data_IF_501123025816
#
_entry.id   IF_501123025816
#
_cell.length_a   1.000
_cell.length_b   1.000
_cell.length_c   1.000
_cell.angle_alpha   90.00
_cell.angle_beta   90.00
_cell.angle_gamma   90.00
#
_symmetry.space_group_name_H-M   'P 1'
#
loop_
_entity.id
_entity.type
_entity.pdbx_description
1 polymer ?
#
# COMPACT_ATOMS: atom_id res chain seq x y z
N UNK A 1 16.74 -30.15 -30.22
CA UNK A 1 17.57 -29.47 -29.38
C UNK A 1 16.53 -27.80 -28.85
N UNK A 2 15.84 -27.66 -27.64
CA UNK A 2 15.02 -27.27 -27.24
C UNK A 2 15.11 -25.64 -27.44
N UNK A 3 14.43 -24.66 -28.42
CA UNK A 3 14.64 -23.87 -28.51
C UNK A 3 14.94 -22.52 -27.34
N UNK A 4 15.74 -22.12 -26.59
CA UNK A 4 16.20 -21.40 -25.22
C UNK A 4 15.37 -19.74 -25.97
N UNK A 5 14.34 -19.56 -25.70
CA UNK A 5 13.84 -18.42 -25.45
C UNK A 5 14.81 -16.94 -25.43
N UNK A 6 15.25 -16.04 -26.54
CA UNK A 6 15.71 -14.74 -26.64
C UNK A 6 15.92 -14.36 -25.28
N UNK A 7 17.13 -13.70 -24.59
CA UNK A 7 17.04 -13.43 -23.56
C UNK A 7 16.79 -11.83 -23.57
N UNK A 8 15.33 -11.35 -23.06
CA UNK A 8 15.06 -10.11 -22.96
C UNK A 8 15.82 -9.30 -22.41
N UNK A 9 16.08 -8.42 -22.37
CA UNK A 9 16.53 -7.03 -21.33
C UNK A 9 15.75 -7.04 -19.98
N UNK A 10 15.91 -7.22 -18.97
CA UNK A 10 14.81 -7.11 -17.67
C UNK A 10 14.46 -5.74 -17.52
N UNK A 11 13.29 -5.30 -17.74
CA UNK A 11 12.26 -4.36 -17.89
C UNK A 11 12.50 -3.56 -16.61
N UNK A 12 11.86 -2.47 -15.92
CA UNK A 12 11.88 -2.20 -14.76
C UNK A 12 10.65 -2.46 -14.32
N UNK A 13 9.44 -3.44 -14.77
CA UNK A 13 8.19 -3.85 -14.41
C UNK A 13 8.65 -5.30 -14.05
N UNK A 14 9.62 -5.94 -14.62
CA UNK A 14 10.13 -7.39 -14.00
C UNK A 14 10.01 -7.84 -13.01
N UNK A 15 10.98 -6.56 -12.54
CA UNK A 15 10.71 -6.83 -10.56
C UNK A 15 9.68 -7.27 -10.03
N UNK A 16 8.64 -6.65 -10.38
CA UNK A 16 6.95 -6.95 -9.91
C UNK A 16 6.36 -8.12 -10.15
N UNK A 17 5.62 -8.81 -9.69
CA UNK A 17 4.46 -10.23 -10.14
C UNK A 17 3.44 -9.61 -10.99
N UNK A 18 3.49 -10.16 -11.67
CA UNK A 18 1.69 -10.04 -12.58
C UNK A 18 0.42 -9.57 -12.06
N UNK A 19 0.23 -10.02 -10.78
CA UNK A 19 -0.49 -9.55 -9.64
C UNK A 19 -0.44 -8.27 -8.95
N UNK A 20 1.04 -7.97 -8.54
CA UNK A 20 1.20 -6.28 -7.99
C UNK A 20 1.28 -5.12 -9.32
N UNK A 21 1.62 -5.90 -10.87
CA UNK A 21 1.13 -4.54 -11.76
C UNK A 21 -0.05 -4.63 -12.21
N UNK A 22 -0.78 -5.83 -12.34
CA UNK A 22 -2.15 -5.45 -12.00
C UNK A 22 -3.12 -4.79 -11.16
N UNK A 23 -3.07 -5.06 -10.18
CA UNK A 23 -3.58 -4.15 -8.72
C UNK A 23 -2.89 -2.74 -9.34
N UNK A 24 -1.58 -2.46 -9.45
CA UNK A 24 -1.26 -1.18 -9.97
C UNK A 24 -1.55 -0.47 -11.13
N UNK A 25 -1.93 -1.08 -12.12
CA UNK A 25 -3.10 -1.36 -13.20
C UNK A 25 -4.26 -0.50 -13.17
N UNK A 26 -4.85 -1.33 -11.85
CA UNK A 26 -6.60 -1.36 -11.61
C UNK A 26 -6.75 0.54 -11.04
N UNK A 27 -5.41 0.64 -10.13
CA UNK A 27 -5.50 2.11 -9.61
C UNK A 27 -5.81 3.32 -10.27
N UNK A 28 -4.22 2.76 -11.53
CA UNK A 28 -3.77 3.36 -12.49
C UNK A 28 -4.86 4.24 -13.12
N UNK A 29 -5.60 2.81 -14.07
CA UNK A 29 -7.12 3.09 -14.86
C UNK A 29 -8.24 4.02 -14.12
N UNK A 30 -8.08 3.50 -12.86
CA UNK A 30 -9.13 3.87 -12.10
C UNK A 30 -8.89 5.41 -11.84
N UNK A 31 -7.83 5.89 -11.60
CA UNK A 31 -7.34 7.78 -11.62
C UNK A 31 -7.86 7.95 -13.02
N UNK A 32 -7.04 7.48 -13.78
CA UNK A 32 -7.62 8.29 -15.49
C UNK A 32 -9.08 8.01 -15.44
N UNK A 33 -9.67 7.14 -15.25
CA UNK A 33 -11.19 6.98 -15.60
C UNK A 33 -11.85 8.01 -14.64
N UNK A 34 -11.74 8.40 -13.58
CA UNK A 34 -12.22 9.22 -12.27
C UNK A 34 -11.87 10.60 -12.50
N UNK A 35 -10.59 10.64 -13.25
CA UNK A 35 -10.22 12.16 -13.75
C UNK A 35 -10.96 12.79 -15.07
N UNK A 36 -11.29 11.34 -15.86
CA UNK A 36 -11.99 11.86 -17.41
C UNK A 36 -13.49 12.39 -16.87
N UNK A 37 -14.07 11.59 -16.08
CA UNK A 37 -15.35 11.69 -15.54
C UNK A 37 -15.68 13.23 -14.75
N UNK A 38 -14.71 13.84 -14.14
CA UNK A 38 -14.50 15.43 -13.54
C UNK A 38 -14.60 15.60 -14.60
N UNK A 39 -13.34 15.87 -15.65
CA UNK A 39 -13.38 17.08 -16.69
C UNK A 39 -14.31 17.00 -17.53
N UNK A 40 -15.13 15.98 -18.28
CA UNK A 40 -16.49 16.06 -18.32
C UNK A 40 -17.27 16.82 -17.56
N UNK A 41 -17.46 16.88 -16.33
CA UNK A 41 -18.39 17.10 -15.42
C UNK A 41 -17.97 19.04 -14.90
N UNK A 42 -16.96 18.79 -15.12
CA UNK A 42 -16.19 20.24 -15.65
C UNK A 42 -16.48 21.50 -16.49
N UNK A 43 -16.81 20.80 -17.99
CA UNK A 43 -16.92 21.23 -19.14
C UNK A 43 -19.45 21.13 -18.96
N UNK A 44 -19.48 20.05 -18.98
CA UNK A 44 -21.27 20.10 -18.82
C UNK A 44 -21.15 21.39 -17.56
N UNK A 45 -21.26 21.67 -16.65
CA UNK A 45 -21.29 22.29 -15.96
C UNK A 45 -20.74 23.67 -16.24
N UNK A 46 -19.82 24.02 -17.15
CA UNK A 46 -19.98 25.51 -17.79
C UNK A 46 -20.74 25.86 -18.33
N UNK A 47 -21.06 24.91 -19.65
CA UNK A 47 -22.01 24.68 -20.78
C UNK A 47 -23.21 24.90 -20.13
N UNK A 48 -24.08 24.12 -18.69
CA UNK A 48 -25.33 24.75 -18.28
C UNK A 48 -25.03 25.76 -17.32
N UNK A 49 -23.85 26.58 -16.86
CA UNK A 49 -23.89 28.18 -16.15
C UNK A 49 -23.80 28.85 -17.45
N UNK A 50 -23.89 28.45 -18.67
CA UNK A 50 -24.00 29.96 -19.76
C UNK A 50 -25.51 30.18 -19.84
N UNK A 51 -25.28 31.06 -20.01
CA UNK A 51 -26.96 32.12 -19.87
C UNK A 51 -27.11 31.97 -21.20
N UNK A 52 -28.51 32.27 -21.09
CA UNK A 52 -28.86 32.44 -22.57
C UNK A 52 -28.57 33.69 -23.34
N UNK A 53 -28.46 34.57 -22.71
CA UNK A 53 -27.81 35.73 -23.71
C UNK A 53 -26.42 35.73 -23.82
N UNK A 54 -25.56 35.32 -23.06
CA UNK A 54 -24.47 34.69 -23.67
C UNK A 54 -24.60 33.27 -24.33
N UNK A 55 -25.46 32.31 -25.21
CA UNK A 55 -25.30 31.90 -26.09
C UNK A 55 -26.34 32.48 -27.29
N UNK A 56 -27.30 33.58 -26.97
CA UNK A 56 -27.25 34.63 -28.14
C UNK A 56 -26.40 35.61 -28.61
N UNK A 57 -25.74 35.89 -27.68
CA UNK A 57 -24.18 36.96 -28.05
C UNK A 57 -22.82 35.52 -28.73
N UNK A 58 -22.82 34.56 -28.02
CA UNK A 58 -22.37 33.46 -29.07
C UNK A 58 -22.74 33.54 -30.40
N UNK A 59 -24.21 33.10 -30.93
CA UNK A 59 -24.56 32.93 -32.21
C UNK A 59 -24.57 34.67 -33.23
N UNK A 60 -24.74 35.53 -32.62
CA UNK A 60 -24.33 36.74 -32.84
C UNK A 60 -23.02 36.80 -33.73
N UNK A 61 -21.96 36.29 -33.06
CA UNK A 61 -20.30 36.42 -33.52
C UNK A 61 -20.63 35.90 -34.83
N UNK A 62 -19.79 36.79 -35.81
CA UNK A 62 -18.99 35.95 -36.89
C UNK A 62 -18.39 34.77 -36.88
N UNK A 63 -18.93 33.78 -38.02
CA UNK A 63 -18.48 32.51 -38.13
C UNK A 63 -17.09 31.65 -37.96
N UNK A 64 -16.09 33.09 -37.80
CA UNK A 64 -14.68 32.78 -37.87
C UNK A 64 -14.29 32.84 -36.22
N UNK A 65 -14.98 33.87 -35.15
CA UNK A 65 -14.92 33.63 -34.05
C UNK A 65 -15.86 32.58 -33.32
N UNK A 66 -17.28 32.27 -33.64
CA UNK A 66 -17.63 31.38 -33.05
C UNK A 66 -16.64 29.84 -33.08
N UNK A 67 -16.04 29.61 -34.86
CA UNK A 67 -15.02 28.50 -34.80
C UNK A 67 -13.60 28.53 -33.82
N UNK A 68 -12.93 29.88 -33.72
CA UNK A 68 -11.91 30.21 -32.94
C UNK A 68 -12.31 29.57 -31.18
N UNK A 69 -13.34 30.14 -31.05
CA UNK A 69 -13.89 29.73 -29.25
C UNK A 69 -14.34 28.40 -29.59
N UNK A 70 -14.69 27.63 -30.21
CA UNK A 70 -14.66 26.13 -30.03
C UNK A 70 -13.46 25.55 -30.34
N UNK A 71 -12.44 25.94 -30.83
CA UNK A 71 -11.10 25.04 -31.59
C UNK A 71 -10.16 25.48 -30.09
N UNK A 72 -10.25 26.86 -29.72
CA UNK A 72 -9.89 27.36 -28.19
C UNK A 72 -9.81 26.08 -27.00
N UNK A 73 -11.38 25.64 -27.18
CA UNK A 73 -11.68 24.82 -25.91
C UNK A 73 -11.19 23.54 -26.28
N UNK A 74 -11.58 22.81 -27.50
CA UNK A 74 -10.95 21.62 -27.74
C UNK A 74 -9.42 21.76 -27.88
N UNK A 75 -8.56 22.93 -28.46
CA UNK A 75 -7.16 22.84 -27.99
C UNK A 75 -6.97 22.99 -26.78
N UNK A 76 -7.55 23.60 -26.00
CA UNK A 76 -6.82 23.62 -24.51
C UNK A 76 -7.29 22.33 -23.71
N UNK A 77 -8.55 21.70 -24.18
CA UNK A 77 -8.59 20.30 -23.25
C UNK A 77 -7.79 18.96 -24.03
N UNK A 78 -7.16 19.41 -25.03
CA UNK A 78 -6.32 18.39 -25.51
C UNK A 78 -5.10 18.56 -25.00
N UNK A 79 -4.62 19.81 -24.84
CA UNK A 79 -3.51 20.67 -23.86
C UNK A 79 -3.64 19.63 -22.85
N UNK A 80 -4.29 19.49 -21.88
CA UNK A 80 -4.76 19.50 -20.71
C UNK A 80 -4.69 17.28 -20.80
N UNK A 81 -5.20 16.92 -21.79
CA UNK A 81 -4.94 15.35 -21.97
C UNK A 81 -3.83 14.84 -22.33
N UNK A 82 -2.70 15.92 -22.74
CA UNK A 82 -1.30 15.70 -23.43
C UNK A 82 -0.39 15.51 -22.35
N UNK A 83 -0.62 16.69 -21.03
CA UNK A 83 -0.15 17.21 -19.71
C UNK A 83 -0.49 15.90 -19.18
N UNK A 84 -1.27 15.66 -18.79
CA UNK A 84 -2.08 14.20 -18.56
C UNK A 84 -1.38 13.17 -18.96
N UNK A 85 -1.26 12.56 -20.25
CA UNK A 85 -0.80 11.73 -20.73
C UNK A 85 0.99 11.91 -20.55
N UNK A 86 1.48 12.94 -20.61
CA UNK A 86 2.83 13.23 -20.26
C UNK A 86 3.27 13.15 -18.79
N UNK A 87 2.48 13.28 -17.69
CA UNK A 87 2.94 13.18 -16.51
C UNK A 87 2.88 11.00 -16.09
N UNK A 88 1.75 10.98 -17.14
CA UNK A 88 1.86 9.07 -17.02
C UNK A 88 2.37 8.48 -17.80
N UNK A 89 3.91 8.98 -18.38
CA UNK A 89 4.62 8.07 -19.36
C UNK A 89 5.52 7.12 -18.77
N UNK A 90 5.46 7.45 -17.32
CA UNK A 90 6.04 6.22 -16.44
C UNK A 90 5.73 5.83 -15.26
N UNK A 91 3.60 5.76 -15.14
CA UNK A 91 2.77 5.79 -14.52
C UNK A 91 2.73 4.57 -13.49
N UNK A 92 2.90 3.31 -14.52
CA UNK A 92 2.26 2.05 -13.92
C UNK A 92 3.89 1.87 -13.21
N UNK A 93 5.11 2.06 -13.71
CA UNK A 93 6.31 1.65 -12.98
C UNK A 93 5.85 2.45 -11.82
N UNK A 94 5.86 3.99 -11.38
CA UNK A 94 6.06 4.58 -10.74
C UNK A 94 4.84 3.93 -9.63
N UNK A 95 3.51 3.77 -10.11
CA UNK A 95 2.48 3.63 -8.89
C UNK A 95 2.92 2.20 -7.85
N UNK A 96 3.86 1.21 -8.73
CA UNK A 96 4.29 0.04 -8.70
C UNK A 96 5.35 0.49 -7.26
N UNK A 97 6.34 1.25 -7.55
CA UNK A 97 7.31 1.53 -6.74
C UNK A 97 6.43 2.63 -5.76
N UNK A 98 5.69 3.25 -5.54
CA UNK A 98 4.72 4.13 -4.63
C UNK A 98 3.74 2.79 -3.81
N UNK A 99 3.22 1.68 -4.50
CA UNK A 99 2.65 0.67 -3.47
C UNK A 99 3.41 -0.32 -3.07
N UNK A 100 4.43 -1.05 -3.56
CA UNK A 100 5.52 -2.01 -3.73
C UNK A 100 6.28 -1.50 -3.03
N UNK A 101 6.99 -1.48 -1.81
CA UNK A 101 8.68 -1.20 -1.66
C UNK A 101 9.24 -2.77 -1.74
N UNK A 102 10.41 -1.98 -2.39
CA UNK A 102 11.56 -2.84 -2.53
C UNK A 102 11.34 -4.57 -2.67
N UNK A 103 10.38 -5.25 -3.83
CA UNK A 103 10.35 -6.13 -3.70
C UNK A 103 11.45 -7.46 -3.41
N UNK A 104 12.77 -6.87 -3.65
CA UNK A 104 13.52 -7.62 -3.52
C UNK A 104 14.38 -8.25 -2.22
N UNK A 105 14.11 -7.15 -1.14
CA UNK A 105 13.94 -6.98 0.10
C UNK A 105 12.51 -8.10 0.69
N UNK A 106 11.43 -7.60 0.33
CA UNK A 106 10.36 -8.64 0.63
C UNK A 106 10.18 -10.10 -0.04
N UNK A 107 10.82 -10.50 -0.57
CA UNK A 107 11.55 -11.53 -1.42
C UNK A 107 12.28 -12.60 -0.53
N UNK A 108 13.28 -11.80 0.04
CA UNK A 108 13.78 -12.81 1.58
C UNK A 108 13.35 -12.97 2.97
N UNK A 109 12.00 -12.44 3.00
CA UNK A 109 11.30 -12.38 3.94
C UNK A 109 9.55 -12.72 3.62
N UNK A 110 9.52 -13.31 2.65
CA UNK A 110 8.54 -14.18 1.86
C UNK A 110 7.90 -15.67 2.47
N UNK A 111 8.92 -16.21 3.19
CA UNK A 111 8.41 -17.33 3.84
C UNK A 111 7.55 -17.73 4.72
N UNK A 112 7.02 -16.80 5.50
CA UNK A 112 6.21 -16.61 6.23
C UNK A 112 4.73 -16.32 6.24
N UNK A 113 4.00 -17.09 5.07
CA UNK A 113 2.80 -16.39 4.84
C UNK A 113 1.72 -16.35 6.27
N UNK A 114 2.06 -17.03 7.39
CA UNK A 114 1.39 -17.00 8.71
C UNK A 114 1.43 -15.62 9.08
N UNK A 115 2.17 -15.63 9.13
CA UNK A 115 2.81 -13.49 9.07
C UNK A 115 2.39 -13.06 8.66
N UNK A 116 2.32 -13.02 7.69
CA UNK A 116 1.37 -11.91 6.69
C UNK A 116 0.03 -12.18 6.87
N UNK A 117 -0.67 -13.08 6.66
CA UNK A 117 -1.94 -12.92 7.30
C UNK A 117 -2.18 -12.59 8.84
N UNK A 118 -1.23 -12.89 10.00
CA UNK A 118 -1.57 -12.47 11.19
C UNK A 118 -1.80 -10.90 11.37
N UNK A 119 -0.43 -10.41 10.46
CA UNK A 119 -0.38 -8.78 10.58
C UNK A 119 -1.62 -8.41 9.09
N UNK A 120 -2.10 -9.10 8.77
CA UNK A 120 -3.08 -8.24 7.70
C UNK A 120 -4.34 -8.32 8.70
N UNK A 121 -5.06 -9.54 9.32
CA UNK A 121 -5.64 -9.22 10.32
C UNK A 121 -5.34 -8.09 11.58
N UNK A 122 -4.72 -7.51 11.77
CA UNK A 122 -4.34 -7.13 12.72
C UNK A 122 -4.19 -5.13 12.31
N UNK A 123 -3.68 -5.16 11.23
CA UNK A 123 -3.52 -4.43 10.18
C UNK A 123 -5.67 -3.85 10.32
N UNK A 124 -6.55 -5.21 9.50
CA UNK A 124 -7.48 -4.56 9.00
C UNK A 124 -8.43 -3.91 10.66
N UNK A 125 -8.18 -4.57 11.88
CA UNK A 125 -8.63 -4.27 13.23
C UNK A 125 -8.16 -3.06 13.12
N UNK A 126 -7.15 -2.31 12.91
CA UNK A 126 -6.68 -1.17 13.54
C UNK A 126 -7.72 -0.42 12.69
N UNK A 127 -7.44 -0.72 11.47
CA UNK A 127 -8.47 0.68 10.63
C UNK A 127 -9.85 0.29 11.06
N UNK A 128 -10.37 -0.75 11.08
CA UNK A 128 -12.26 -0.74 11.64
C UNK A 128 -11.54 0.13 13.31
N UNK A 129 -10.96 -0.21 14.24
CA UNK A 129 -10.81 0.91 15.18
C UNK A 129 -10.65 2.51 15.17
N UNK A 130 -9.76 2.38 14.17
CA UNK A 130 -9.79 3.64 13.51
C UNK A 130 -11.03 5.03 13.01
N UNK A 131 -11.48 4.16 12.63
CA UNK A 131 -12.84 4.06 11.30
C UNK A 131 -14.09 4.43 12.43
N UNK A 132 -14.05 3.44 13.35
CA UNK A 132 -15.38 3.33 14.55
C UNK A 132 -15.18 4.63 15.78
N UNK A 133 -13.17 4.95 15.78
CA UNK A 133 -12.95 6.19 16.72
C UNK A 133 -13.76 7.49 16.05
N UNK A 134 -13.30 7.79 14.76
CA UNK A 134 -13.56 8.89 13.89
C UNK A 134 -15.02 9.28 13.56
N UNK A 135 -15.88 7.81 13.47
CA UNK A 135 -17.38 8.17 13.73
C UNK A 135 -17.84 8.15 15.20
N UNK A 136 -17.12 8.07 15.77
CA UNK A 136 -17.51 7.90 17.66
C UNK A 136 -17.38 9.72 17.81
N UNK A 137 -16.42 10.09 17.75
CA UNK A 137 -15.66 11.78 17.69
C UNK A 137 -16.40 12.42 16.75
N UNK A 138 -17.26 11.90 15.87
CA UNK A 138 -17.98 12.86 14.70
C UNK A 138 -18.74 13.91 15.74
N UNK A 139 -18.50 14.84 16.20
CA UNK A 139 -19.86 15.92 16.93
C UNK A 139 -21.42 15.02 16.41
N UNK A 140 -22.55 15.40 17.40
CA UNK A 140 -23.97 14.78 17.13
C UNK A 140 -24.63 15.32 16.08
N UNK A 141 -24.34 16.96 15.25
CA UNK A 141 -24.30 17.22 14.22
C UNK A 141 -24.05 16.96 12.75
N UNK A 142 -22.73 15.63 12.53
CA UNK A 142 -22.13 15.66 11.14
C UNK A 142 -23.20 14.81 10.53
N UNK A 143 -23.69 13.94 11.14
CA UNK A 143 -24.78 13.15 10.10
C UNK A 143 -26.19 13.94 9.66
N UNK A 144 -26.41 15.04 10.77
CA UNK A 144 -27.53 15.92 9.77
C UNK A 144 -26.59 16.90 8.82
N UNK A 145 -25.63 17.12 9.33
CA UNK A 145 -24.43 18.26 7.60
C UNK A 145 -24.61 17.28 6.86
N UNK A 146 -24.12 15.87 7.13
CA UNK A 146 -24.30 15.07 5.35
C UNK A 146 -25.51 15.08 4.90
N UNK A 147 -26.49 14.91 5.55
CA UNK A 147 -28.14 14.88 4.90
C UNK A 147 -28.04 16.38 4.79
N UNK A 148 -27.73 17.61 4.95
CA UNK A 148 -28.41 18.41 4.53
C UNK A 148 -27.54 18.91 3.53
N UNK A 149 -26.49 18.65 3.00
CA UNK A 149 -25.60 18.71 2.31
C UNK A 149 -25.99 18.36 0.84
N UNK A 150 -26.46 16.76 1.21
CA UNK A 150 -27.54 16.08 0.09
C UNK A 150 -28.36 16.53 -0.21
N UNK A 151 -29.16 16.91 0.50
CA UNK A 151 -30.69 17.51 0.21
C UNK A 151 -30.41 18.97 -0.65
N UNK A 152 -29.14 19.80 -0.61
CA UNK A 152 -28.44 20.95 -0.84
C UNK A 152 -28.15 20.32 -2.10
N UNK A 153 -27.57 19.54 -2.26
CA UNK A 153 -26.95 19.02 -3.57
C UNK A 153 -28.09 18.77 -4.28
N UNK A 154 -29.06 17.83 -3.99
CA UNK A 154 -30.22 17.33 -4.99
C UNK A 154 -30.82 18.55 -5.47
N UNK A 155 -31.35 19.82 -4.68
CA UNK A 155 -32.09 21.29 -4.82
C UNK A 155 -30.92 21.36 -5.85
N UNK A 156 -29.53 22.05 -6.16
CA UNK A 156 -28.71 22.89 -6.82
C UNK A 156 -28.14 22.36 -7.48
N UNK A 157 -28.02 21.16 -7.97
CA UNK A 157 -27.31 20.73 -8.69
C UNK A 157 -27.87 19.94 -10.10
N UNK A 158 -27.20 20.87 -11.34
CA UNK A 158 -27.47 20.60 -12.42
C UNK A 158 -27.09 19.24 -12.91
N UNK A 159 -27.02 18.95 -14.46
CA UNK A 159 -26.72 17.39 -14.82
C UNK A 159 -25.33 17.56 -14.53
N UNK A 160 -24.52 18.80 -14.81
CA UNK A 160 -22.91 19.31 -14.80
C UNK A 160 -22.72 18.65 -13.50
N UNK A 161 -22.85 19.51 -12.26
CA UNK A 161 -22.61 19.24 -11.01
C UNK A 161 -22.61 17.89 -10.54
N UNK A 162 -23.70 17.27 -10.79
CA UNK A 162 -23.90 15.83 -10.82
C UNK A 162 -22.68 14.73 -10.86
N UNK A 163 -22.59 15.26 -12.75
CA UNK A 163 -21.71 13.94 -13.45
C UNK A 163 -19.97 14.57 -12.88
N UNK A 164 -19.98 16.37 -12.29
CA UNK A 164 -18.63 16.45 -11.35
C UNK A 164 -18.90 15.96 -9.87
N UNK A 165 -20.00 15.96 -9.25
CA UNK A 165 -19.67 15.45 -8.02
C UNK A 165 -19.58 13.56 -8.12
N UNK A 166 -20.14 12.76 -8.99
CA UNK A 166 -19.96 11.42 -8.82
C UNK A 166 -18.22 11.25 -9.33
N UNK A 167 -17.85 11.95 -10.77
CA UNK A 167 -16.71 11.76 -10.82
C UNK A 167 -15.58 12.11 -9.43
N UNK A 168 -15.79 13.05 -8.67
CA UNK A 168 -14.94 13.34 -7.40
C UNK A 168 -15.23 12.00 -6.56
N UNK A 169 -16.42 11.73 -5.46
CA UNK A 169 -16.72 10.81 -4.88
C UNK A 169 -15.88 9.54 -5.33
N UNK A 170 -15.76 9.07 -6.49
CA UNK A 170 -15.29 7.76 -7.29
C UNK A 170 -13.50 8.01 -7.21
N UNK A 171 -13.38 9.46 -7.61
CA UNK A 171 -11.68 9.76 -7.11
C UNK A 171 -11.39 9.91 -5.61
N UNK A 172 -12.10 9.89 -5.15
CA UNK A 172 -12.08 9.99 -3.38
C UNK A 172 -11.64 9.07 -2.63
N UNK A 173 -12.69 7.83 -3.30
CA UNK A 173 -12.97 6.40 -2.81
C UNK A 173 -11.65 5.34 -3.22
N UNK A 174 -11.41 5.57 -4.96
CA UNK A 174 -10.30 5.14 -4.77
C UNK A 174 -8.87 5.39 -4.26
N UNK A 175 -8.64 6.52 -3.95
CA UNK A 175 -7.70 7.58 -3.38
C UNK A 175 -7.68 7.09 -1.77
N UNK A 176 -8.58 6.66 -1.66
CA UNK A 176 -8.70 5.94 0.06
C UNK A 176 -8.05 4.86 0.02
N UNK A 177 -8.84 3.81 -0.74
CA UNK A 177 -8.45 2.42 -1.68
C UNK A 177 -7.10 2.43 -1.48
N UNK A 178 -6.35 3.19 -2.03
CA UNK A 178 -4.90 3.45 -2.82
C UNK A 178 -4.46 3.44 -1.75
N UNK A 179 -4.37 4.96 -0.63
CA UNK A 179 -3.80 4.79 0.69
C UNK A 179 -3.49 3.66 1.59
N UNK A 180 -5.12 3.20 1.64
CA UNK A 180 -4.48 1.62 2.38
C UNK A 180 -4.16 0.67 1.85
N UNK A 181 -4.07 0.78 0.29
CA UNK A 181 -2.60 -0.81 0.16
C UNK A 181 -1.27 -0.22 0.61
N UNK A 182 -1.29 0.85 0.15
CA UNK A 182 0.11 1.62 0.28
C UNK A 182 0.37 1.06 2.22
N UNK A 183 -0.29 1.52 2.57
CA UNK A 183 0.23 1.69 4.56
C UNK A 183 0.35 0.11 4.61
N UNK A 184 -1.14 -0.74 4.04
CA UNK A 184 -0.50 -1.94 3.65
C UNK A 184 0.54 -2.35 3.63
N UNK A 185 0.85 -2.62 2.59
CA UNK A 185 2.45 -2.68 2.34
C UNK A 185 3.76 -2.83 2.87
N UNK A 186 3.50 -1.02 3.08
CA UNK A 186 4.85 -0.31 3.53
C UNK A 186 4.67 -0.84 5.15
N UNK A 187 3.65 -1.11 5.86
CA UNK A 187 3.69 -1.83 7.16
C UNK A 187 4.07 -3.04 7.66
N UNK A 188 3.53 -3.82 6.75
CA UNK A 188 3.67 -5.26 6.36
C UNK A 188 5.23 -5.56 6.28
N UNK A 189 5.56 -4.49 5.62
CA UNK A 189 6.95 -4.63 5.33
C UNK A 189 7.94 -4.46 6.64
N UNK A 190 7.81 -2.90 7.20
CA UNK A 190 8.15 -2.72 8.51
C UNK A 190 8.18 -3.61 9.74
N UNK A 191 7.05 -4.46 9.75
CA UNK A 191 6.50 -5.67 11.15
C UNK A 191 7.65 -6.64 10.23
N UNK A 192 7.58 -7.18 9.42
CA UNK A 192 8.26 -8.28 8.54
C UNK A 192 10.20 -7.97 9.10
N UNK A 193 10.65 -6.75 8.72
CA UNK A 193 11.88 -6.62 9.03
C UNK A 193 12.20 -6.52 10.53
N UNK A 194 11.28 -6.17 11.30
CA UNK A 194 11.38 -6.31 12.81
C UNK A 194 11.18 -7.51 13.08
N UNK A 195 10.56 -8.08 13.27
CA UNK A 195 10.53 -9.38 13.40
C UNK A 195 11.62 -10.54 13.03
N UNK A 196 12.21 -10.53 12.05
CA UNK A 196 13.03 -10.89 11.39
C UNK A 196 14.65 -10.61 11.91
N UNK A 197 14.64 -9.49 12.20
CA UNK A 197 15.96 -8.83 12.70
C UNK A 197 15.78 -9.34 14.30
N UNK A 198 14.82 -9.67 15.13
CA UNK A 198 14.92 -10.30 16.23
C UNK A 198 15.48 -11.96 16.20
N UNK A 199 14.54 -12.84 15.07
CA UNK A 199 15.38 -13.66 15.01
C UNK A 199 16.65 -13.98 14.43
N UNK A 200 17.15 -13.31 13.80
CA UNK A 200 18.32 -13.15 13.55
C UNK A 200 19.33 -13.35 14.49
N UNK A 201 18.89 -12.40 15.71
CA UNK A 201 19.87 -12.01 16.93
C UNK A 201 19.58 -12.91 17.58
N UNK A 202 18.00 -13.92 17.87
CA UNK A 202 17.96 -14.81 18.78
C UNK A 202 19.25 -16.30 18.20
N UNK A 203 19.09 -16.22 16.76
CA UNK A 203 20.19 -17.44 16.70
C UNK A 203 21.68 -17.31 16.31
N UNK A 204 22.06 -15.90 16.23
CA UNK A 204 23.34 -15.24 16.53
C UNK A 204 23.36 -15.07 18.34
N UNK A 205 23.15 -14.93 18.98
CA UNK A 205 23.06 -15.31 20.26
C UNK A 205 23.43 -16.52 20.69
N UNK A 206 22.17 -17.82 20.15
CA UNK A 206 22.53 -18.92 20.54
C UNK A 206 23.57 -19.56 19.89
N UNK A 207 24.07 -19.37 18.93
CA UNK A 207 25.11 -20.09 18.40
C UNK A 207 26.77 -19.20 19.36
N UNK A 208 26.75 -17.95 19.55
CA UNK A 208 27.86 -17.45 20.47
C UNK A 208 27.58 -18.15 21.30
N UNK A 209 26.52 -18.29 22.50
CA UNK A 209 26.16 -19.06 23.55
C UNK A 209 26.61 -20.49 22.91
N UNK A 210 26.57 -21.04 21.94
CA UNK A 210 27.00 -22.74 21.55
C UNK A 210 28.82 -22.46 21.50
N UNK A 211 28.80 -21.69 21.06
CA UNK A 211 30.52 -21.53 20.69
C UNK A 211 31.30 -21.24 22.15
N UNK A 212 30.68 -20.36 23.03
CA UNK A 212 31.06 -19.72 24.33
C UNK A 212 31.72 -21.55 24.96
N UNK A 213 30.15 -21.85 25.40
CA UNK A 213 29.82 -23.31 25.72
C UNK A 213 30.68 -24.45 25.48
N UNK A 214 30.95 -24.72 24.06
CA UNK A 214 31.65 -25.54 23.77
C UNK A 214 33.64 -25.23 23.85
N UNK A 215 33.83 -24.32 23.87
CA UNK A 215 35.32 -23.29 24.57
C UNK A 215 35.53 -23.40 26.15
N UNK A 216 34.57 -23.61 26.96
CA UNK A 216 34.99 -23.62 28.66
C UNK A 216 35.18 -25.03 28.79
N UNK A 217 35.83 -25.21 29.68
CA UNK A 217 36.02 -26.19 30.59
C UNK A 217 34.71 -26.75 31.54
N UNK A 218 35.25 -28.32 31.34
CA UNK A 218 33.71 -29.00 32.04
C UNK A 218 33.55 -28.44 33.22
N UNK A 219 34.20 -28.00 33.92
CA UNK A 219 33.83 -27.39 35.56
C UNK A 219 33.09 -26.58 35.21
N UNK A 220 33.67 -24.99 34.42
CA UNK A 220 32.70 -24.16 33.88
C UNK A 220 31.39 -24.34 33.33
N UNK A 221 31.13 -25.44 32.59
CA UNK A 221 29.95 -25.81 32.16
C UNK A 221 29.62 -26.37 32.99
N UNK A 222 29.66 -27.16 34.28
CA UNK A 222 29.03 -27.57 35.25
C UNK A 222 28.15 -26.25 36.00
N UNK A 223 29.31 -25.46 36.29
CA UNK A 223 29.14 -24.57 37.23
C UNK A 223 27.59 -23.58 36.01
N UNK A 224 27.86 -23.09 35.12
CA UNK A 224 26.80 -22.48 34.05
C UNK A 224 25.26 -23.15 33.93
N UNK A 225 25.68 -25.04 34.43
CA UNK A 225 24.19 -25.79 34.27
C UNK A 225 23.80 -25.34 35.31
N UNK A 226 24.36 -25.20 36.99
CA UNK A 226 23.63 -25.03 38.03
C UNK A 226 23.36 -23.82 37.98
N UNK A 227 23.93 -22.74 37.77
CA UNK A 227 23.92 -20.93 37.69
C UNK A 227 22.13 -21.37 36.41
N UNK A 228 22.11 -22.13 35.78
CA UNK A 228 20.77 -22.02 34.70
C UNK A 228 19.73 -22.45 35.48
N UNK A 229 20.09 -24.00 36.25
CA UNK A 229 18.88 -24.91 36.62
C UNK A 229 18.55 -24.76 38.28
N UNK A 230 19.31 -24.04 38.84
CA UNK A 230 19.70 -24.57 40.30
C UNK A 230 19.84 -25.90 40.73
N UNK A 231 20.49 -26.84 39.31
CA UNK A 231 20.68 -28.78 39.93
C UNK A 231 21.95 -28.67 39.54
N UNK A 232 22.44 -30.04 39.99
CA UNK A 232 23.96 -30.16 40.01
C UNK A 232 23.65 -30.99 38.74
N UNK A 233 25.01 -30.51 38.24
CA UNK A 233 25.39 -31.21 36.70
C UNK A 233 25.42 -32.95 37.13
N UNK A 234 26.40 -33.11 38.13
CA UNK A 234 26.74 -34.68 38.34
C UNK A 234 26.15 -34.95 39.46
N UNK A 235 26.11 -36.40 39.95
CA UNK A 235 25.78 -37.25 40.72
C UNK A 235 26.60 -38.66 40.83
N UNK A 236 27.33 -38.30 41.77
CA UNK A 236 28.44 -39.24 42.16
C UNK A 236 29.20 -40.08 41.38
N UNK A 237 29.58 -38.81 40.48
CA UNK A 237 30.36 -38.82 39.48
C UNK A 237 29.86 -39.04 38.33
N UNK A 238 28.78 -39.29 38.03
CA UNK A 238 27.93 -39.38 36.83
C UNK A 238 27.25 -38.36 36.53
N UNK A 239 27.32 -37.59 34.98
CA UNK A 239 26.35 -36.53 34.60
C UNK A 239 24.93 -36.74 34.32
N UNK A 240 24.05 -35.79 34.75
CA UNK A 240 23.04 -36.59 35.32
C UNK A 240 21.86 -36.34 34.10
N UNK A 241 20.55 -36.77 34.04
CA UNK A 241 19.95 -36.47 32.81
C UNK A 241 19.51 -35.34 32.36
N UNK A 242 19.15 -34.78 33.56
CA UNK A 242 19.49 -33.27 33.15
C UNK A 242 20.45 -32.43 32.30
N UNK A 243 21.61 -32.64 33.16
CA UNK A 243 22.67 -32.33 32.89
C UNK A 243 23.09 -32.50 30.71
N UNK A 244 22.66 -33.99 30.69
CA UNK A 244 23.06 -34.44 29.59
C UNK A 244 21.78 -33.72 28.69
N UNK A 245 20.34 -34.03 28.74
CA UNK A 245 20.00 -32.78 27.47
C UNK A 245 20.48 -31.76 27.36
N UNK A 246 20.52 -31.31 28.78
CA UNK A 246 21.34 -29.49 28.28
C UNK A 246 22.39 -29.84 27.81
N UNK A 247 23.43 -30.50 27.83
CA UNK A 247 24.44 -30.42 26.66
C UNK A 247 24.16 -30.73 25.29
N UNK A 248 22.88 -31.84 25.02
CA UNK A 248 22.47 -32.18 23.69
C UNK A 248 21.62 -31.05 23.23
N UNK A 249 20.88 -30.38 23.87
CA UNK A 249 20.11 -28.90 23.46
C UNK A 249 21.01 -27.90 22.92
N UNK A 250 22.55 -27.73 23.19
CA UNK A 250 23.73 -27.03 22.86
C UNK A 250 24.47 -27.19 22.22
N UNK A 251 23.95 -28.24 21.51
CA UNK A 251 25.04 -29.49 20.79
C UNK A 251 26.41 -29.67 21.35
N UNK A 252 26.51 -29.36 22.87
CA UNK A 252 28.02 -29.61 23.38
C UNK A 252 28.36 -31.06 22.97
N UNK A 253 29.95 -31.69 22.97
CA UNK A 253 30.09 -32.75 22.47
C UNK A 253 30.90 -32.94 24.12
#
# INVERSE_FOLDING_TARGET
MPRKAPSRETGPLDEYSTWDIRIAKAFYYSFIASALIMVVGIWVTILAAVDPEVWEQYVALDLGYQVAIVAGFVTGHLIILVLFYALFRGGIVRMCRMIYKNRLVAQKWEDSTYLRWLMGITLVGIYVTVISLIIGFLPGGTLQFISDLWLWAVETFNVGHWILWTGFVVFLFILFFFVMFVLWNHGVYVVLRQVKSIEEEEVIDTEIRRDTLNKMSEEDKQAEYKKETGKIAQYRGKDTRGYKNWKKKYGIK
#
